data_IF_545774043554
#
_entry.id   IF_545774043554
#
_cell.length_a   1.000
_cell.length_b   1.000
_cell.length_c   1.000
_cell.angle_alpha   90.00
_cell.angle_beta   90.00
_cell.angle_gamma   90.00
#
_symmetry.space_group_name_H-M   'P 1'
#
loop_
_entity.id
_entity.type
_entity.pdbx_description
1 polymer ?
#
# COMPACT_ATOMS: atom_id res chain seq x y z
N UNK A 1 -9.27 -14.86 -36.18
CA UNK A 1 -10.00 -15.88 -36.34
C UNK A 1 -9.42 -16.75 -37.17
N UNK A 2 -9.20 -16.57 -38.23
CA UNK A 2 -8.47 -17.04 -39.48
C UNK A 2 -7.09 -17.35 -39.80
N UNK A 3 -6.13 -16.30 -39.16
CA UNK A 3 -5.00 -16.60 -39.15
C UNK A 3 -4.61 -17.17 -37.78
N UNK A 4 -4.66 -17.42 -36.35
CA UNK A 4 -4.69 -18.30 -35.25
C UNK A 4 -4.85 -19.39 -35.75
N UNK A 5 -6.36 -19.97 -36.37
CA UNK A 5 -6.58 -21.41 -36.77
C UNK A 5 -5.39 -21.62 -37.91
N UNK A 6 -4.88 -20.82 -38.96
CA UNK A 6 -3.88 -20.85 -39.92
C UNK A 6 -3.28 -21.96 -39.27
N UNK A 7 -2.27 -20.94 -38.18
CA UNK A 7 -1.45 -20.89 -37.73
C UNK A 7 -1.20 -22.16 -36.79
N UNK A 8 -2.09 -22.44 -35.68
CA UNK A 8 -2.89 -24.27 -35.13
C UNK A 8 -2.66 -24.87 -36.00
N UNK A 9 -3.24 -25.07 -37.64
CA UNK A 9 -2.85 -26.03 -38.70
C UNK A 9 -1.40 -25.82 -39.04
N UNK A 10 -0.52 -25.13 -38.85
CA UNK A 10 0.75 -25.26 -39.50
C UNK A 10 1.51 -25.92 -37.96
N UNK A 11 0.68 -26.19 -36.87
CA UNK A 11 1.85 -27.11 -36.19
C UNK A 11 1.83 -25.82 -34.91
N UNK A 12 2.08 -24.73 -35.18
CA UNK A 12 2.49 -23.94 -33.73
C UNK A 12 1.40 -23.42 -32.94
N UNK A 13 1.33 -24.79 -32.07
CA UNK A 13 0.76 -24.62 -30.80
C UNK A 13 0.64 -23.94 -29.98
N UNK A 14 2.04 -22.84 -29.35
CA UNK A 14 2.38 -21.74 -29.03
C UNK A 14 1.77 -20.47 -28.83
N UNK A 15 0.87 -20.61 -30.48
CA UNK A 15 0.44 -19.14 -31.19
C UNK A 15 -0.42 -18.51 -30.04
N UNK A 16 -1.28 -19.70 -29.44
CA UNK A 16 -2.23 -19.21 -28.67
C UNK A 16 -1.95 -18.00 -27.34
N UNK A 17 -1.27 -19.21 -26.07
CA UNK A 17 0.02 -18.69 -25.16
C UNK A 17 0.42 -17.54 -25.72
N UNK A 18 1.41 -17.56 -26.76
CA UNK A 18 2.27 -15.82 -26.76
C UNK A 18 1.35 -14.87 -27.43
N UNK A 19 0.04 -15.14 -28.00
CA UNK A 19 -0.74 -13.78 -28.50
C UNK A 19 -1.76 -13.74 -27.29
N UNK A 20 -1.94 -14.44 -26.61
CA UNK A 20 -3.26 -14.43 -25.59
C UNK A 20 -3.62 -12.66 -25.28
N UNK A 21 -2.48 -12.20 -24.60
CA UNK A 21 -2.72 -10.87 -23.94
C UNK A 21 -2.81 -9.72 -25.00
N UNK A 22 -2.35 -9.85 -26.01
CA UNK A 22 -2.81 -9.12 -27.35
C UNK A 22 -3.86 -9.32 -28.44
N UNK A 23 -4.51 -10.06 -28.48
CA UNK A 23 -5.52 -10.78 -28.89
C UNK A 23 -6.84 -10.55 -28.05
N UNK A 24 -6.35 -10.51 -27.34
CA UNK A 24 -7.88 -9.95 -25.81
C UNK A 24 -7.61 -8.84 -26.10
N UNK A 25 -6.58 -7.86 -25.54
CA UNK A 25 -6.76 -6.19 -25.40
C UNK A 25 -7.56 -5.94 -27.10
N UNK A 26 -6.58 -6.49 -27.83
CA UNK A 26 -6.94 -5.88 -29.11
C UNK A 26 -8.77 -5.94 -29.97
N UNK A 27 -9.44 -7.04 -29.23
CA UNK A 27 -11.05 -7.39 -29.08
C UNK A 27 -11.69 -6.42 -28.36
N UNK A 28 -11.20 -5.87 -27.24
CA UNK A 28 -11.51 -4.98 -26.60
C UNK A 28 -11.47 -3.18 -27.28
N UNK A 29 -10.60 -3.38 -27.41
CA UNK A 29 -9.64 -1.91 -28.36
C UNK A 29 -11.05 -1.99 -29.98
N UNK A 30 -10.70 -2.57 -30.40
CA UNK A 30 -12.17 -3.12 -31.64
C UNK A 30 -13.73 -2.83 -31.37
N UNK A 31 -13.63 -3.71 -29.86
CA UNK A 31 -15.23 -3.39 -29.50
C UNK A 31 -15.51 -1.85 -29.04
N UNK A 32 -14.41 -1.21 -28.44
CA UNK A 32 -14.35 -0.04 -27.67
C UNK A 32 -13.86 0.79 -28.45
N UNK A 33 -13.37 1.25 -29.20
CA UNK A 33 -12.66 2.20 -30.11
C UNK A 33 -12.14 3.41 -29.48
N UNK A 34 -10.42 4.28 -29.32
CA UNK A 34 -10.60 5.43 -28.49
C UNK A 34 -11.36 6.32 -29.08
N UNK A 35 -12.13 6.93 -30.27
CA UNK A 35 -12.83 7.52 -30.34
C UNK A 35 -13.98 7.85 -30.38
N UNK A 36 -14.62 6.40 -29.98
CA UNK A 36 -16.16 6.10 -30.04
C UNK A 36 -16.75 6.54 -28.64
N UNK A 37 -17.75 6.87 -28.52
CA UNK A 37 -18.61 7.13 -27.37
C UNK A 37 -19.78 6.40 -27.65
N UNK A 38 -20.07 5.48 -28.60
CA UNK A 38 -20.80 4.83 -28.86
C UNK A 38 -20.51 3.36 -28.07
N UNK A 39 -21.37 2.88 -27.36
CA UNK A 39 -21.67 1.74 -26.60
C UNK A 39 -21.87 0.32 -27.21
N UNK A 40 -21.17 -0.12 -27.43
CA UNK A 40 -21.18 -1.45 -28.57
C UNK A 40 -22.35 -2.45 -27.00
N UNK A 41 -23.02 -2.78 -27.68
CA UNK A 41 -23.98 -3.68 -26.74
C UNK A 41 -22.89 -4.97 -26.46
N UNK A 42 -23.04 -5.47 -24.89
CA UNK A 42 -22.16 -6.09 -24.27
C UNK A 42 -22.51 -7.69 -24.69
N UNK A 43 -23.53 -7.74 -25.28
CA UNK A 43 -23.91 -8.96 -26.15
C UNK A 43 -22.64 -9.53 -27.14
N UNK A 44 -22.37 -8.17 -28.06
CA UNK A 44 -21.97 -8.65 -28.93
C UNK A 44 -20.07 -9.07 -28.88
N UNK A 45 -19.67 -8.32 -27.81
CA UNK A 45 -18.52 -8.23 -26.97
C UNK A 45 -18.30 -10.02 -26.83
N UNK A 46 -19.44 -10.18 -25.62
CA UNK A 46 -19.74 -11.44 -25.04
C UNK A 46 -18.99 -12.64 -26.15
N UNK A 47 -20.48 -12.45 -26.97
CA UNK A 47 -19.93 -13.62 -28.47
C UNK A 47 -18.90 -13.44 -28.82
N UNK A 48 -18.38 -12.49 -29.46
CA UNK A 48 -16.63 -12.38 -29.96
C UNK A 48 -15.80 -12.80 -28.72
N UNK A 49 -16.02 -12.67 -27.54
CA UNK A 49 -15.09 -13.13 -26.99
C UNK A 49 -15.02 -14.68 -26.39
N UNK A 50 -16.20 -15.23 -26.31
CA UNK A 50 -16.32 -16.26 -26.51
C UNK A 50 -16.27 -17.53 -27.70
N UNK A 51 -16.05 -16.93 -28.92
CA UNK A 51 -15.48 -17.45 -29.95
C UNK A 51 -13.82 -17.55 -29.72
N UNK A 52 -13.01 -16.69 -29.40
CA UNK A 52 -11.21 -16.42 -29.06
C UNK A 52 -11.69 -17.95 -27.71
N UNK A 53 -12.65 -17.88 -26.83
CA UNK A 53 -12.26 -18.92 -25.80
C UNK A 53 -12.89 -20.12 -26.34
N UNK A 54 -13.50 -20.48 -27.44
CA UNK A 54 -13.39 -21.59 -27.90
C UNK A 54 -12.05 -21.99 -28.69
N UNK A 55 -11.57 -20.96 -28.93
CA UNK A 55 -10.47 -21.36 -29.80
C UNK A 55 -8.43 -21.45 -28.50
N UNK A 56 -9.07 -21.61 -27.18
CA UNK A 56 -8.16 -21.66 -26.26
C UNK A 56 -7.76 -20.29 -25.38
N UNK A 57 -7.99 -18.88 -26.03
CA UNK A 57 -7.76 -18.13 -25.59
C UNK A 57 -8.28 -17.12 -24.22
N UNK A 58 -7.70 -17.10 -23.21
CA UNK A 58 -8.06 -16.97 -21.71
C UNK A 58 -7.86 -15.51 -21.25
N UNK A 59 -9.28 -15.04 -20.68
CA UNK A 59 -9.02 -14.02 -19.52
C UNK A 59 -8.05 -14.51 -18.20
N UNK A 60 -7.53 -14.52 -18.51
CA UNK A 60 -6.34 -14.23 -16.91
C UNK A 60 -6.67 -12.74 -16.01
N UNK A 61 -6.13 -13.19 -14.88
CA UNK A 61 -5.94 -11.88 -13.95
C UNK A 61 -5.03 -10.69 -14.48
N UNK A 62 -3.77 -11.02 -15.21
CA UNK A 62 -2.81 -10.12 -15.90
C UNK A 62 -3.75 -9.71 -17.03
N UNK A 63 -4.42 -10.56 -17.96
CA UNK A 63 -5.28 -9.89 -19.19
C UNK A 63 -5.93 -8.80 -19.19
N UNK A 64 -6.73 -9.09 -17.65
CA UNK A 64 -8.12 -8.56 -17.50
C UNK A 64 -7.40 -7.21 -16.48
N UNK A 65 -6.19 -7.16 -16.10
CA UNK A 65 -5.70 -6.17 -15.27
C UNK A 65 -5.33 -4.96 -16.45
N UNK A 66 -4.40 -5.71 -17.40
CA UNK A 66 -3.70 -4.96 -18.32
C UNK A 66 -5.15 -4.30 -19.41
N UNK A 67 -6.39 -4.92 -19.49
CA UNK A 67 -7.53 -4.35 -20.23
C UNK A 67 -8.09 -3.07 -19.11
N UNK A 68 -8.20 -3.11 -18.14
CA UNK A 68 -8.38 -2.03 -17.17
C UNK A 68 -7.51 -1.07 -17.56
N UNK A 69 -6.60 -1.60 -17.31
CA UNK A 69 -5.31 -0.28 -17.25
C UNK A 69 -5.63 0.47 -18.74
N UNK A 70 -5.67 -0.90 -20.18
CA UNK A 70 -5.71 0.19 -21.05
C UNK A 70 -7.19 0.79 -21.67
N UNK A 71 -8.04 0.42 -20.59
CA UNK A 71 -9.37 1.87 -20.74
C UNK A 71 -9.21 2.96 -19.42
N UNK A 72 -7.85 2.93 -18.30
CA UNK A 72 -7.92 3.85 -17.34
C UNK A 72 -8.61 4.95 -17.76
N UNK A 73 -8.63 6.01 -18.80
CA UNK A 73 -8.65 7.26 -19.17
C UNK A 73 -10.09 7.24 -19.19
N UNK A 74 -10.96 6.36 -19.42
CA UNK A 74 -12.49 6.01 -20.05
C UNK A 74 -12.77 5.15 -19.10
N UNK A 75 -12.47 4.63 -17.90
CA UNK A 75 -12.83 3.55 -17.34
C UNK A 75 -14.57 3.76 -16.68
N UNK A 76 -14.86 4.97 -16.55
CA UNK A 76 -15.96 5.52 -16.15
C UNK A 76 -17.36 5.16 -17.37
N UNK A 77 -16.99 4.79 -18.52
CA UNK A 77 -17.54 4.66 -19.85
C UNK A 77 -18.03 2.80 -19.82
N UNK A 78 -16.82 2.37 -19.81
CA UNK A 78 -17.13 1.12 -19.72
C UNK A 78 -16.49 0.15 -18.96
N UNK A 79 -15.73 0.34 -18.02
CA UNK A 79 -15.17 -0.17 -16.48
C UNK A 79 -16.29 -1.27 -15.94
N UNK A 80 -17.32 -1.14 -15.93
CA UNK A 80 -18.49 -2.18 -15.07
C UNK A 80 -18.56 -3.05 -16.84
N UNK A 81 -18.95 -2.74 -18.07
CA UNK A 81 -18.91 -3.43 -18.73
C UNK A 81 -17.68 -4.66 -18.72
N UNK A 82 -17.05 -4.08 -18.82
CA UNK A 82 -15.30 -5.12 -19.08
C UNK A 82 -15.57 -6.22 -17.20
N UNK A 83 -15.93 -5.40 -16.44
CA UNK A 83 -16.36 -6.52 -15.34
C UNK A 83 -16.86 -7.66 -15.69
N UNK A 84 -18.60 -7.06 -16.10
CA UNK A 84 -19.97 -7.71 -16.32
C UNK A 84 -19.15 -9.11 -17.44
N UNK A 85 -18.31 -8.33 -18.76
CA UNK A 85 -17.77 -9.59 -19.80
C UNK A 85 -17.28 -10.58 -19.38
N UNK A 86 -16.09 -9.81 -18.87
CA UNK A 86 -14.98 -10.71 -18.33
C UNK A 86 -15.76 -11.72 -17.46
N UNK A 87 -16.18 -11.55 -16.09
CA UNK A 87 -17.13 -11.95 -15.27
C UNK A 87 -17.50 -13.70 -15.63
N UNK A 88 -18.56 -13.01 -16.29
CA UNK A 88 -19.42 -14.30 -17.41
C UNK A 88 -18.59 -14.97 -18.19
N UNK A 89 -17.44 -14.49 -18.81
CA UNK A 89 -16.30 -15.42 -19.66
C UNK A 89 -15.94 -16.27 -18.87
N UNK A 90 -14.89 -15.68 -17.93
CA UNK A 90 -14.20 -16.85 -16.63
C UNK A 90 -15.39 -17.42 -15.88
N UNK A 91 -16.81 -16.68 -15.99
CA UNK A 91 -17.65 -17.56 -15.43
C UNK A 91 -17.28 -17.91 -13.68
N UNK A 92 -17.43 -16.77 -13.01
CA UNK A 92 -17.32 -16.05 -11.86
C UNK A 92 -18.56 -15.39 -11.48
N UNK A 93 -18.52 -14.60 -10.45
CA UNK A 93 -18.93 -13.31 -9.79
C UNK A 93 -18.44 -11.95 -10.02
N UNK A 94 -19.10 -10.84 -10.89
CA UNK A 94 -18.14 -9.46 -10.97
C UNK A 94 -17.68 -9.30 -9.64
N UNK A 95 -17.89 -9.97 -8.30
CA UNK A 95 -17.68 -9.30 -7.23
C UNK A 95 -16.20 -9.98 -7.08
N UNK A 96 -16.16 -11.47 -7.15
CA UNK A 96 -15.51 -11.87 -6.99
C UNK A 96 -13.91 -11.53 -8.10
N UNK A 97 -14.41 -11.69 -8.79
CA UNK A 97 -13.38 -10.94 -10.30
C UNK A 97 -12.96 -9.49 -10.03
N UNK A 98 -13.70 -8.57 -9.41
CA UNK A 98 -13.15 -7.17 -8.71
C UNK A 98 -12.39 -7.63 -7.36
N UNK A 99 -12.85 -8.57 -6.27
CA UNK A 99 -12.02 -8.21 -4.85
C UNK A 99 -9.98 -8.79 -5.36
N UNK A 100 -10.40 -9.68 -6.56
CA UNK A 100 -9.19 -10.48 -7.20
C UNK A 100 -8.13 -8.93 -7.76
N UNK A 101 -8.82 -8.52 -8.93
CA UNK A 101 -7.97 -7.40 -8.93
C UNK A 101 -7.53 -6.28 -8.28
N UNK A 102 -8.73 -6.01 -7.38
CA UNK A 102 -8.24 -5.19 -6.10
C UNK A 102 -6.95 -5.77 -5.19
N UNK A 103 -7.01 -7.33 -5.18
CA UNK A 103 -5.93 -7.34 -4.62
C UNK A 103 -4.01 -7.50 -5.48
N UNK A 104 -4.63 -7.37 -6.90
CA UNK A 104 -3.58 -7.29 -7.66
C UNK A 104 -2.83 -5.80 -8.05
N UNK A 105 -3.72 -5.17 -7.55
CA UNK A 105 -3.91 -3.76 -7.69
C UNK A 105 -2.77 -3.03 -6.39
N UNK A 106 -3.12 -3.99 -5.38
CA UNK A 106 -2.20 -3.34 -4.26
C UNK A 106 -0.35 -3.62 -4.62
N UNK A 107 -0.09 -4.81 -5.46
CA UNK A 107 0.82 -5.46 -5.14
C UNK A 107 1.69 -4.97 -6.95
N UNK A 108 0.98 -5.19 -8.23
CA UNK A 108 1.58 -4.31 -8.89
C UNK A 108 2.42 -3.49 -8.89
N UNK A 109 3.29 -3.42 -10.58
CA UNK A 109 4.41 -2.18 -10.67
C UNK A 109 3.55 -1.28 -11.25
N UNK A 110 2.07 -1.51 -11.83
CA UNK A 110 1.23 -0.53 -12.73
C UNK A 110 0.42 0.01 -11.78
N UNK A 111 0.22 1.42 -11.72
CA UNK A 111 -0.44 2.18 -11.65
C UNK A 111 -1.99 2.21 -11.74
N UNK A 112 -2.48 1.55 -10.59
CA UNK A 112 -4.11 1.19 -10.94
C UNK A 112 -5.37 2.29 -10.06
N UNK A 113 -4.66 3.76 -9.90
CA UNK A 113 -4.91 4.15 -8.60
C UNK A 113 -6.17 5.20 -9.39
N UNK A 114 -6.70 5.46 -10.79
CA UNK A 114 -7.66 6.03 -11.22
C UNK A 114 -8.97 4.72 -11.34
N UNK A 115 -8.43 3.46 -11.50
CA UNK A 115 -8.84 2.09 -11.77
C UNK A 115 -10.13 1.67 -10.59
N UNK A 116 -8.99 2.00 -9.33
CA UNK A 116 -9.10 1.51 -8.12
C UNK A 116 -10.08 2.61 -7.45
N UNK A 117 -9.86 3.75 -7.93
CA UNK A 117 -10.82 4.77 -7.22
C UNK A 117 -12.31 4.64 -7.96
N UNK A 118 -12.20 4.37 -9.26
CA UNK A 118 -13.46 4.05 -9.69
C UNK A 118 -14.49 2.73 -9.57
N UNK A 119 -13.80 1.88 -9.38
CA UNK A 119 -14.57 0.29 -8.72
C UNK A 119 -14.78 0.71 -7.04
N UNK A 120 -13.53 1.13 -6.41
CA UNK A 120 -13.81 1.49 -4.98
C UNK A 120 -14.82 2.05 -4.60
N UNK A 121 -15.06 3.28 -5.16
CA UNK A 121 -16.12 4.80 -4.99
C UNK A 121 -17.31 3.95 -5.64
N UNK A 122 -17.45 3.11 -6.83
CA UNK A 122 -18.59 2.75 -6.91
C UNK A 122 -19.12 1.34 -6.41
N UNK A 123 -18.97 0.81 -5.89
CA UNK A 123 -19.18 -0.52 -5.16
C UNK A 123 -18.46 -0.46 -3.74
N UNK A 124 -19.26 0.36 -2.77
CA UNK A 124 -19.57 -0.12 -1.05
C UNK A 124 -19.33 -1.05 -0.43
N UNK A 125 -20.11 -2.29 -1.36
CA UNK A 125 -20.31 -3.73 -0.73
C UNK A 125 -18.72 -4.26 -0.95
N UNK A 126 -17.90 -3.60 -1.68
CA UNK A 126 -16.29 -4.27 -2.21
C UNK A 126 -15.49 -3.73 -0.53
N UNK A 127 -15.97 -2.46 -0.04
CA UNK A 127 -14.81 -1.92 0.90
C UNK A 127 -14.58 -2.50 1.81
N UNK A 128 -15.33 -3.41 2.42
CA UNK A 128 -15.23 -4.45 3.73
C UNK A 128 -14.03 -5.20 3.45
N UNK A 129 -14.41 -6.41 2.41
CA UNK A 129 -13.78 -7.55 1.82
C UNK A 129 -12.38 -6.96 1.38
N UNK A 130 -12.51 -5.76 0.84
CA UNK A 130 -10.57 -5.15 0.57
C UNK A 130 -10.17 -4.73 1.61
N UNK A 131 -10.82 -4.41 2.72
CA UNK A 131 -10.23 -3.81 3.75
C UNK A 131 -9.60 -5.09 4.29
N UNK A 132 -10.18 -6.26 4.83
CA UNK A 132 -9.83 -7.12 5.37
C UNK A 132 -8.71 -7.93 4.91
N UNK A 133 -8.79 -7.74 3.37
CA UNK A 133 -7.54 -8.27 2.05
C UNK A 133 -6.53 -7.82 2.72
N UNK A 134 -6.38 -5.85 2.89
CA UNK A 134 -4.97 -4.82 3.13
C UNK A 134 -4.80 -4.99 4.44
N UNK A 135 -5.54 -5.27 5.81
CA UNK A 135 -4.49 -6.00 6.83
C UNK A 135 -4.28 -6.99 6.92
N UNK A 136 -4.56 -8.31 6.23
CA UNK A 136 -4.27 -9.69 5.94
C UNK A 136 -2.54 -9.35 5.30
N UNK A 137 -2.51 -8.82 4.16
CA UNK A 137 -0.93 -8.59 3.32
C UNK A 137 -0.51 -7.40 4.17
N UNK A 138 -0.53 -6.57 5.21
CA UNK A 138 -0.16 -5.28 6.10
C UNK A 138 0.27 -6.60 6.84
N UNK A 139 -0.19 -7.45 7.96
CA UNK A 139 -0.16 -8.30 8.66
C UNK A 139 1.18 -9.34 8.42
N UNK A 140 0.98 -9.77 7.31
CA UNK A 140 1.51 -10.85 6.70
C UNK A 140 3.37 -10.02 6.31
N UNK A 141 3.36 -8.84 5.78
CA UNK A 141 4.26 -8.19 5.87
C UNK A 141 5.09 -7.88 7.01
N UNK A 142 4.05 -7.75 7.96
CA UNK A 142 4.48 -7.29 9.15
C UNK A 142 5.33 -8.59 9.96
N UNK A 143 4.76 -9.82 9.73
CA UNK A 143 5.58 -10.93 10.05
C UNK A 143 7.11 -10.98 9.72
N UNK A 144 6.49 -11.15 7.74
CA UNK A 144 8.18 -10.79 7.12
C UNK A 144 9.35 -10.77 7.91
N UNK A 145 8.72 -9.23 8.35
CA UNK A 145 10.13 -8.22 9.05
C UNK A 145 10.30 -9.02 10.36
N UNK A 146 9.26 -9.54 10.88
CA UNK A 146 9.95 -10.32 12.30
C UNK A 146 10.43 -11.48 12.12
N UNK A 147 10.36 -12.83 10.89
CA UNK A 147 10.85 -13.66 10.50
C UNK A 147 12.49 -12.85 10.16
N UNK A 148 12.56 -11.86 9.29
CA UNK A 148 14.01 -11.67 9.55
C UNK A 148 14.93 -11.10 10.63
N UNK A 149 14.00 -10.85 11.70
CA UNK A 149 14.45 -10.17 12.72
C UNK A 149 15.00 -11.77 13.81
N UNK A 150 14.40 -12.76 13.42
CA UNK A 150 14.38 -14.04 14.25
C UNK A 150 15.93 -14.74 13.51
N UNK A 151 16.05 -14.67 12.34
CA UNK A 151 16.85 -15.67 11.67
C UNK A 151 18.09 -15.72 12.54
N UNK A 152 18.29 -17.10 12.26
CA UNK A 152 19.36 -17.92 13.01
C UNK A 152 20.66 -17.58 12.90
N UNK A 153 21.29 -16.88 12.24
CA UNK A 153 22.70 -16.53 11.89
C UNK A 153 22.75 -15.72 13.33
N UNK A 154 23.58 -16.32 14.12
CA UNK A 154 23.75 -15.25 15.54
C UNK A 154 24.89 -14.20 15.41
N UNK A 155 25.12 -14.39 14.31
CA UNK A 155 26.71 -13.40 14.25
C UNK A 155 26.48 -12.44 12.92
N UNK A 156 25.04 -11.79 11.79
CA UNK A 156 24.82 -11.73 10.57
C UNK A 156 24.42 -10.78 10.84
N UNK A 157 24.28 -9.11 10.18
CA UNK A 157 23.65 -8.51 9.70
C UNK A 157 22.26 -8.71 9.27
N UNK A 158 20.86 -8.69 9.30
CA UNK A 158 20.01 -8.62 8.97
C UNK A 158 19.71 -8.35 7.18
N UNK A 159 19.51 -9.64 6.60
CA UNK A 159 19.85 -9.12 4.98
C UNK A 159 18.07 -8.73 4.38
N UNK A 160 17.48 -7.27 4.36
CA UNK A 160 16.31 -7.27 3.77
C UNK A 160 15.89 -7.18 2.47
N UNK A 161 14.77 -8.32 2.04
CA UNK A 161 14.13 -8.48 0.84
C UNK A 161 13.52 -7.36 0.84
N UNK A 162 13.65 -5.79 0.56
CA UNK A 162 12.73 -5.07 0.19
C UNK A 162 11.54 -4.85 -0.55
N UNK A 163 11.37 -6.21 -1.68
CA UNK A 163 10.25 -6.01 -2.62
C UNK A 163 9.88 -7.70 -1.59
N UNK A 164 10.19 -8.16 -0.83
CA UNK A 164 9.14 -9.39 0.25
C UNK A 164 8.71 -8.45 1.43
N UNK A 165 9.57 -7.82 1.70
CA UNK A 165 9.01 -6.68 3.03
C UNK A 165 7.80 -5.79 2.74
N UNK A 166 8.33 -5.35 1.63
CA UNK A 166 7.22 -4.30 1.14
C UNK A 166 6.71 -4.30 -0.28
N UNK A 167 5.61 -5.44 -0.24
CA UNK A 167 4.89 -6.08 -1.62
C UNK A 167 4.39 -4.90 -2.55
N UNK A 168 4.03 -3.75 -1.80
CA UNK A 168 2.89 -2.87 -2.15
C UNK A 168 3.69 -2.08 -3.16
N UNK A 169 2.81 -1.55 -4.13
CA UNK A 169 2.74 -0.65 -5.60
C UNK A 169 2.90 0.99 -4.28
N UNK A 170 3.77 1.69 -4.92
CA UNK A 170 4.48 2.56 -4.38
C UNK A 170 3.79 3.66 -4.12
N UNK A 171 2.19 3.76 -4.84
CA UNK A 171 1.05 5.13 -4.35
C UNK A 171 0.37 4.29 -3.66
N UNK A 172 -0.19 3.08 -3.35
CA UNK A 172 -0.97 2.50 -2.47
C UNK A 172 -1.13 2.76 -1.19
N UNK A 173 -0.45 2.57 -0.49
CA UNK A 173 -0.20 2.84 1.07
C UNK A 173 -0.95 4.39 1.12
N UNK A 174 -0.65 5.55 0.08
CA UNK A 174 -0.95 6.84 0.26
C UNK A 174 -2.44 6.79 -0.04
N UNK A 175 -2.80 5.63 -1.44
CA UNK A 175 -4.35 5.38 -1.10
C UNK A 175 -5.22 5.01 -0.31
N UNK A 176 -4.82 4.64 0.55
CA UNK A 176 -5.29 3.88 2.08
C UNK A 176 -5.55 5.05 2.89
N UNK A 177 -4.50 5.60 2.84
CA UNK A 177 -4.24 6.77 3.83
C UNK A 177 -5.36 8.06 3.49
N UNK A 178 -5.73 7.91 2.11
CA UNK A 178 -6.82 8.86 1.43
C UNK A 178 -8.07 8.45 1.57
N UNK A 179 -8.19 6.91 1.50
CA UNK A 179 -9.46 6.58 1.28
C UNK A 179 -9.95 6.10 2.75
N UNK A 180 -9.38 5.87 4.06
CA UNK A 180 -10.12 5.46 4.57
C UNK A 180 -9.97 6.67 5.84
N UNK A 181 -10.77 6.65 6.89
CA UNK A 181 -10.93 7.43 8.55
C UNK A 181 -9.18 7.12 9.30
N UNK A 182 -8.90 8.15 10.25
CA UNK A 182 -7.61 8.20 10.05
C UNK A 182 -7.42 7.06 11.67
N UNK A 183 -8.74 7.23 12.22
CA UNK A 183 -9.30 6.26 13.04
C UNK A 183 -9.67 4.77 12.96
N UNK A 184 -9.23 4.33 11.49
CA UNK A 184 -9.68 3.16 11.06
C UNK A 184 -8.24 2.21 11.74
N UNK A 185 -8.77 0.45 12.01
CA UNK A 185 -7.94 -0.17 12.16
C UNK A 185 -7.25 -0.58 10.93
N UNK A 186 -7.15 -0.32 9.48
CA UNK A 186 -6.28 -0.50 8.31
C UNK A 186 -5.67 0.28 8.48
N UNK A 187 -5.52 2.03 8.79
CA UNK A 187 -4.49 3.14 9.10
C UNK A 187 -3.72 2.85 9.77
N UNK A 188 -4.41 2.31 11.28
CA UNK A 188 -3.32 2.30 12.35
C UNK A 188 -2.64 1.10 12.17
N UNK A 189 -2.68 -0.32 11.56
CA UNK A 189 -1.86 -0.97 11.02
C UNK A 189 -0.90 -1.25 9.65
N UNK A 190 -1.32 -0.26 8.64
CA UNK A 190 -0.21 0.07 7.36
C UNK A 190 0.44 1.25 8.33
N UNK A 191 -0.31 1.89 9.18
CA UNK A 191 0.98 3.24 10.29
C UNK A 191 1.60 2.66 11.36
N UNK A 192 1.83 1.22 11.86
CA UNK A 192 2.46 0.05 12.49
C UNK A 192 3.60 -0.33 11.28
N UNK A 193 2.96 -0.70 10.66
CA UNK A 193 4.08 -1.49 9.95
C UNK A 193 5.18 -0.30 9.21
N UNK A 194 4.68 0.68 8.19
CA UNK A 194 5.48 1.80 8.21
C UNK A 194 6.53 2.34 9.10
N UNK A 195 5.75 2.53 10.40
CA UNK A 195 6.87 3.03 11.59
C UNK A 195 7.96 1.62 11.80
N UNK A 196 7.59 0.57 11.30
CA UNK A 196 8.92 -0.55 11.93
C UNK A 196 9.50 -0.85 10.77
N UNK A 197 9.21 -0.20 9.59
CA UNK A 197 10.54 -0.01 8.31
C UNK A 197 11.14 0.76 8.68
N UNK A 198 10.24 2.29 8.87
CA UNK A 198 11.25 3.33 8.93
C UNK A 198 12.26 3.17 10.28
N UNK A 199 11.65 2.47 11.40
CA UNK A 199 13.01 2.30 12.90
C UNK A 199 14.23 1.36 12.17
N UNK A 200 13.44 0.30 11.17
CA UNK A 200 14.94 -0.41 10.77
C UNK A 200 15.39 0.07 9.93
N UNK A 201 15.06 1.10 9.26
CA UNK A 201 15.56 2.06 8.03
C UNK A 201 17.04 3.35 8.99
N UNK A 202 16.25 3.41 10.48
CA UNK A 202 16.89 4.12 11.49
C UNK A 202 17.97 3.25 11.82
N UNK A 203 18.20 2.11 12.24
CA UNK A 203 19.18 1.14 12.89
C UNK A 203 20.03 0.84 12.06
N UNK A 204 19.53 0.27 10.65
CA UNK A 204 20.85 -0.05 10.10
C UNK A 204 20.89 0.80 8.65
N UNK A 205 20.28 1.50 8.57
CA UNK A 205 21.16 2.67 7.52
C UNK A 205 22.46 2.91 7.40
N UNK A 206 23.62 2.63 6.93
CA UNK A 206 24.90 2.60 7.01
C UNK A 206 25.62 3.42 5.84
N UNK A 207 25.58 5.06 6.11
CA UNK A 207 26.79 6.13 4.78
C UNK A 207 27.53 5.09 4.02
N UNK A 208 28.23 3.99 4.38
CA UNK A 208 29.05 3.11 3.96
C UNK A 208 28.77 1.66 3.68
N UNK A 209 28.46 1.77 2.20
CA UNK A 209 28.43 0.44 1.11
C UNK A 209 27.24 -1.03 1.71
N UNK A 210 27.18 -0.69 2.69
CA UNK A 210 26.43 -2.01 2.68
C UNK A 210 24.33 -1.49 3.11
N UNK A 211 24.05 -1.21 2.20
CA UNK A 211 22.61 -1.41 2.88
C UNK A 211 21.94 -2.64 2.78
N UNK A 212 21.12 -3.12 4.23
CA UNK A 212 20.64 -4.22 4.75
C UNK A 212 19.60 -4.63 3.39
N UNK A 213 19.85 -4.63 1.97
CA UNK A 213 19.20 -4.80 1.09
C UNK A 213 17.85 -3.76 0.66
N UNK A 214 18.69 -2.35 0.73
CA UNK A 214 17.52 -1.29 0.86
C UNK A 214 18.09 -0.59 0.07
N UNK A 215 17.40 -0.31 -1.28
CA UNK A 215 18.11 0.95 -1.93
C UNK A 215 18.46 2.24 -1.57
N UNK A 216 18.45 3.35 -2.13
CA UNK A 216 18.80 4.70 -1.63
C UNK A 216 16.84 5.09 -1.72
N UNK A 217 16.24 4.81 -2.63
CA UNK A 217 15.15 4.68 -3.14
C UNK A 217 14.49 4.48 -2.68
N UNK A 218 14.74 2.88 -1.94
CA UNK A 218 13.52 2.37 -0.86
C UNK A 218 13.83 3.06 0.48
N UNK A 219 14.88 3.05 0.65
CA UNK A 219 15.26 4.29 2.49
C UNK A 219 13.97 5.74 1.69
N UNK A 220 14.55 6.33 0.75
CA UNK A 220 13.62 7.99 0.68
C UNK A 220 11.96 7.70 0.71
N UNK A 221 11.50 6.39 -0.22
CA UNK A 221 10.39 5.94 -0.12
C UNK A 221 9.57 5.31 1.33
N UNK A 222 10.59 4.89 2.21
CA UNK A 222 10.10 4.59 3.31
C UNK A 222 9.54 5.98 4.45
N UNK A 223 11.05 6.70 3.86
CA UNK A 223 10.76 8.17 4.72
C UNK A 223 9.83 9.14 4.30
N UNK A 224 9.55 9.00 3.34
CA UNK A 224 8.19 9.75 2.68
C UNK A 224 6.78 9.29 3.10
N UNK A 225 6.60 8.03 3.02
CA UNK A 225 5.32 7.39 3.56
C UNK A 225 5.46 7.52 5.04
N UNK A 226 6.43 7.37 5.83
CA UNK A 226 6.25 7.64 7.54
C UNK A 226 5.91 9.41 7.54
N UNK A 227 6.06 10.27 6.86
CA UNK A 227 6.03 11.36 6.70
C UNK A 227 4.65 11.79 6.54
N UNK A 228 4.18 10.84 5.26
CA UNK A 228 2.95 11.45 4.80
C UNK A 228 1.91 11.00 5.55
N UNK A 229 1.63 9.55 6.26
CA UNK A 229 1.07 9.23 6.97
C UNK A 229 0.90 10.20 8.91
N UNK A 230 2.10 10.49 9.15
CA UNK A 230 2.05 11.22 10.67
C UNK A 230 1.27 12.60 9.90
N UNK A 231 1.49 13.00 9.08
CA UNK A 231 1.23 14.66 8.51
C UNK A 231 -0.30 14.17 8.42
N UNK A 232 -0.27 13.14 8.07
CA UNK A 232 -2.37 12.95 7.95
C UNK A 232 -2.91 12.46 9.04
N UNK A 233 -2.64 12.77 10.12
CA UNK A 233 -2.45 12.33 11.48
C UNK A 233 -3.12 11.07 11.58
N UNK A 234 -2.07 9.99 11.34
CA UNK A 234 -2.66 8.83 12.02
C UNK A 234 -1.36 8.90 13.18
N UNK A 235 -2.00 8.48 14.28
CA UNK A 235 -1.54 8.50 15.82
C UNK A 235 -0.54 7.32 15.72
N UNK A 236 0.60 7.37 17.25
CA UNK A 236 1.21 6.88 17.84
C UNK A 236 0.25 5.75 18.92
N UNK A 237 0.89 4.67 19.32
CA UNK A 237 0.24 3.94 19.78
C UNK A 237 1.71 3.85 21.12
N UNK A 238 1.21 3.14 22.08
CA UNK A 238 2.32 2.94 23.53
C UNK A 238 3.39 1.84 23.07
N UNK A 239 3.42 1.41 22.78
CA UNK A 239 4.39 0.07 21.63
C UNK A 239 5.39 0.86 20.66
N UNK A 240 5.21 1.81 20.23
CA UNK A 240 6.06 2.88 18.72
C UNK A 240 6.90 3.44 20.16
N UNK A 241 7.16 3.57 21.69
CA UNK A 241 7.60 4.10 22.14
C UNK A 241 9.14 3.29 22.47
N UNK A 242 8.88 2.03 22.39
CA UNK A 242 10.03 1.16 22.69
C UNK A 242 10.75 1.05 21.67
N UNK A 243 10.31 1.64 20.33
CA UNK A 243 11.00 1.45 19.24
C UNK A 243 11.82 2.66 19.02
N UNK A 244 10.51 3.99 19.34
CA UNK A 244 11.36 5.21 19.39
C UNK A 244 12.56 5.45 20.10
N UNK A 245 12.91 4.51 21.57
CA UNK A 245 14.05 4.72 22.37
C UNK A 245 15.11 4.11 21.66
N UNK A 246 15.33 3.26 20.59
CA UNK A 246 16.16 2.42 19.99
C UNK A 246 16.58 3.57 18.93
N UNK A 247 15.80 4.76 18.68
CA UNK A 247 16.36 5.20 17.47
C UNK A 247 17.09 6.49 18.11
N UNK A 248 18.58 7.07 17.07
CA UNK A 248 19.02 8.16 17.41
C UNK A 248 18.46 8.85 17.10
N UNK A 249 17.65 8.78 15.71
CA UNK A 249 17.62 10.29 14.25
C UNK A 249 16.74 10.61 14.77
N UNK A 250 16.62 12.27 14.69
CA UNK A 250 16.13 13.49 14.75
C UNK A 250 15.17 13.38 13.91
N UNK A 251 14.73 12.70 13.44
CA UNK A 251 13.93 12.48 11.59
C UNK A 251 12.61 11.87 12.35
N UNK A 252 12.83 10.81 13.50
CA UNK A 252 11.99 9.90 13.96
C UNK A 252 11.35 10.10 15.00
N UNK A 253 12.20 11.07 15.99
CA UNK A 253 11.81 12.21 17.30
C UNK A 253 10.54 13.11 17.01
N UNK A 254 11.12 14.11 15.69
CA UNK A 254 10.42 15.45 15.58
C UNK A 254 9.02 14.80 15.13
N UNK A 255 8.59 14.13 14.17
CA UNK A 255 6.82 13.53 14.45
C UNK A 255 6.83 13.24 15.65
N UNK A 256 6.95 12.71 16.69
CA UNK A 256 6.31 12.15 17.82
C UNK A 256 6.43 13.03 18.52
N UNK A 257 7.28 13.89 19.31
CA UNK A 257 7.29 15.61 19.95
C UNK A 257 6.66 16.52 19.90
N UNK A 258 7.03 16.73 17.83
CA UNK A 258 6.95 18.20 18.30
C UNK A 258 5.45 18.11 17.23
N UNK A 259 4.36 16.66 16.85
CA UNK A 259 3.76 17.02 16.09
C UNK A 259 2.56 16.27 17.08
N UNK A 260 3.01 14.64 17.46
CA UNK A 260 2.17 13.89 17.75
C UNK A 260 1.64 14.51 19.26
N UNK A 261 2.65 14.46 20.24
CA UNK A 261 2.51 15.34 21.15
C UNK A 261 1.90 16.67 21.78
N UNK A 262 2.72 17.58 21.13
CA UNK A 262 2.32 18.94 21.03
C UNK A 262 0.51 18.68 20.24
N UNK A 263 0.35 18.18 19.64
CA UNK A 263 -1.47 17.84 19.27
C UNK A 263 -1.80 17.62 20.38
N UNK A 264 -1.71 16.73 21.06
CA UNK A 264 -2.23 16.03 22.42
C UNK A 264 -2.25 16.98 23.35
N UNK A 265 -0.98 17.50 24.08
CA UNK A 265 -1.01 18.33 24.68
C UNK A 265 -1.34 19.98 25.55
N UNK A 266 -0.63 20.52 23.76
CA UNK A 266 -0.85 22.08 23.44
C UNK A 266 -2.37 22.46 22.92
N UNK A 267 -3.10 21.60 22.06
CA UNK A 267 -3.92 22.19 21.39
C UNK A 267 -3.83 23.23 20.42
N UNK A 268 -2.58 23.52 19.91
CA UNK A 268 -2.15 24.39 18.75
C UNK A 268 -2.56 23.38 17.45
N UNK A 269 -3.10 24.41 16.45
CA UNK A 269 -2.52 24.31 14.83
C UNK A 269 -1.59 23.27 14.73
N UNK A 270 -1.75 22.24 14.12
CA UNK A 270 -1.24 21.46 13.67
C UNK A 270 -0.24 22.50 12.65
N UNK A 271 0.87 22.77 13.22
CA UNK A 271 1.67 23.34 11.52
C UNK A 271 2.00 22.44 11.18
N UNK A 272 1.83 22.38 9.51
CA UNK A 272 1.76 21.22 8.83
C UNK A 272 3.29 20.84 8.62
N UNK A 273 3.29 19.70 8.85
CA UNK A 273 4.91 19.11 8.22
C UNK A 273 5.09 19.45 6.85
N UNK A 274 5.98 20.80 6.64
CA UNK A 274 5.86 21.51 4.86
C UNK A 274 6.80 20.38 4.24
N UNK A 275 6.47 18.90 4.25
CA UNK A 275 6.72 17.85 3.14
C UNK A 275 6.23 18.76 2.17
N UNK A 276 7.22 18.05 1.11
CA UNK A 276 5.79 18.22 -0.25
C UNK A 276 4.91 17.66 -0.65
N UNK A 277 4.00 18.57 -0.26
CA UNK A 277 2.58 17.83 -0.69
C UNK A 277 2.33 17.99 -1.83
N UNK A 278 3.45 18.47 -2.35
CA UNK A 278 3.51 17.96 -4.64
C UNK A 278 3.78 16.61 -4.65
N UNK A 279 4.25 15.63 -3.56
CA UNK A 279 4.69 14.59 -4.39
C UNK A 279 3.09 13.96 -4.27
N UNK A 280 2.31 13.49 -3.18
CA UNK A 280 0.75 13.29 -2.90
C UNK A 280 -0.56 13.65 -3.02
N UNK A 281 -0.17 15.31 -3.08
CA UNK A 281 -1.28 15.94 -3.36
C UNK A 281 -2.34 15.68 -2.41
N UNK A 282 -2.06 15.88 -0.56
CA UNK A 282 -2.77 15.67 0.42
C UNK A 282 -3.65 16.80 0.80
N UNK A 283 -4.83 17.09 1.08
CA UNK A 283 -5.22 17.81 1.68
C UNK A 283 -5.93 17.48 2.58
N UNK A 284 -5.34 17.90 4.12
CA UNK A 284 -5.06 17.28 5.19
C UNK A 284 -6.22 17.70 6.19
N UNK A 285 -7.89 18.39 5.84
CA UNK A 285 -8.30 18.84 7.51
C UNK A 285 -9.33 17.86 8.04
N UNK A 286 -8.70 16.77 8.07
CA UNK A 286 -9.22 15.49 8.93
C UNK A 286 -8.79 15.85 10.39
N UNK A 287 -9.51 16.59 11.04
CA UNK A 287 -9.13 17.45 12.63
C UNK A 287 -9.23 16.15 13.20
N UNK A 288 -8.66 16.00 14.29
CA UNK A 288 -8.87 15.05 15.26
C UNK A 288 -9.72 15.34 16.32
N UNK A 289 -11.08 15.03 16.91
CA UNK A 289 -11.89 15.18 17.70
C UNK A 289 -11.90 14.87 18.83
N UNK A 290 -10.99 14.14 19.80
CA UNK A 290 -10.45 13.62 20.80
C UNK A 290 -9.62 13.72 21.65
N UNK A 291 -9.03 15.39 21.63
CA UNK A 291 -7.55 15.82 22.68
C UNK A 291 -7.45 15.50 23.85
N UNK A 292 -8.68 15.93 24.34
CA UNK A 292 -8.55 15.64 25.80
C UNK A 292 -8.27 14.42 26.89
N UNK A 293 -8.95 12.96 26.24
CA UNK A 293 -9.19 12.03 26.87
C UNK A 293 -7.16 11.03 26.28
N UNK A 294 -6.88 11.78 25.00
CA UNK A 294 -5.85 11.15 25.35
C UNK A 294 -4.70 12.31 25.65
N UNK A 295 -4.53 13.34 26.37
CA UNK A 295 -3.54 13.95 27.13
C UNK A 295 -3.34 13.27 28.61
N UNK A 296 -4.21 12.52 29.34
CA UNK A 296 -4.14 12.10 30.04
C UNK A 296 -3.54 11.08 30.14
N UNK A 297 -4.08 10.00 29.37
CA UNK A 297 -3.68 8.56 29.28
C UNK A 297 -1.82 8.75 28.72
N UNK A 298 -1.89 9.71 27.48
CA UNK A 298 -0.15 10.08 27.39
C UNK A 298 0.66 10.31 28.17
N UNK A 299 0.31 11.34 29.33
CA UNK A 299 1.13 11.91 29.87
C UNK A 299 1.21 10.85 31.06
N UNK A 300 0.24 9.60 31.86
CA UNK A 300 0.37 8.23 32.70
C UNK A 300 1.77 7.70 32.17
N UNK A 301 1.92 7.51 30.62
CA UNK A 301 2.26 6.71 29.67
C UNK A 301 4.12 7.45 29.41
N UNK A 302 3.93 8.33 29.34
CA UNK A 302 5.64 9.77 29.45
C UNK A 302 6.00 9.34 30.60
N UNK A 303 5.27 9.82 31.67
CA UNK A 303 5.72 9.63 33.03
C UNK A 303 6.14 8.06 33.27
N UNK A 304 6.14 7.49 33.18
CA UNK A 304 6.39 6.14 33.30
C UNK A 304 7.38 5.42 32.00
N UNK A 305 7.94 6.48 31.43
CA UNK A 305 8.69 5.51 30.68
C UNK A 305 10.38 5.66 31.25
N UNK A 306 10.67 4.42 31.34
CA UNK A 306 11.79 3.96 31.87
C UNK A 306 12.80 3.74 30.37
N UNK A 307 13.99 3.82 30.39
CA UNK A 307 15.46 3.20 30.06
C UNK A 307 15.16 1.74 29.66
N UNK A 308 14.49 1.15 28.58
CA UNK A 308 14.66 -0.12 28.52
C UNK A 308 15.71 -0.58 27.12
N UNK A 309 15.87 -1.94 27.68
CA UNK A 309 16.34 -2.62 26.58
C UNK A 309 15.31 -3.32 25.67
N UNK A 310 15.36 -3.38 24.17
CA UNK A 310 14.84 -3.27 23.61
C UNK A 310 14.91 -5.36 22.81
N UNK A 311 14.26 -5.73 22.73
CA UNK A 311 14.65 -7.12 22.36
C UNK A 311 14.06 -7.40 20.97
N UNK A 312 14.54 -7.49 19.70
CA UNK A 312 13.43 -8.03 18.51
C UNK A 312 13.75 -9.01 17.55
N UNK A 313 13.44 -10.16 18.13
CA UNK A 313 13.81 -11.23 17.15
C UNK A 313 15.30 -11.90 18.26
N UNK A 314 16.39 -11.60 17.55
CA UNK A 314 17.54 -12.11 17.64
C UNK A 314 18.66 -11.12 18.44
N UNK A 315 18.55 -10.23 18.09
CA UNK A 315 19.03 -8.67 18.07
C UNK A 315 18.19 -7.76 19.60
N UNK A 316 18.99 -7.45 20.25
CA UNK A 316 18.96 -6.47 21.59
C UNK A 316 19.48 -4.87 21.22
N UNK A 317 18.54 -3.93 21.23
CA UNK A 317 19.00 -2.58 20.85
C UNK A 317 18.85 -2.43 22.60
N UNK A 318 19.75 -1.64 22.94
CA UNK A 318 19.96 -0.41 24.38
C UNK A 318 19.29 1.29 23.19
N UNK A 319 18.57 1.27 24.95
CA UNK A 319 18.06 2.91 24.25
C UNK A 319 19.37 4.03 23.89
N UNK A 320 18.52 4.91 23.65
CA UNK A 320 19.47 5.88 22.93
C UNK A 320 18.86 7.53 23.96
N UNK A 321 20.33 7.92 24.16
CA UNK A 321 19.87 8.86 25.25
C UNK A 321 18.79 10.61 24.89
N UNK A 322 19.44 10.75 23.36
CA UNK A 322 18.89 11.71 22.53
C UNK A 322 17.43 11.49 22.98
N UNK A 323 16.90 10.26 22.81
CA UNK A 323 15.07 10.45 23.17
C UNK A 323 15.08 10.72 24.52
N UNK A 324 15.17 10.35 25.46
CA UNK A 324 15.13 10.80 26.97
C UNK A 324 15.18 12.57 26.95
N UNK A 325 16.38 12.48 26.56
CA UNK A 325 16.61 14.48 26.50
C UNK A 325 15.71 14.86 26.18
N UNK A 326 14.99 14.81 24.80
CA UNK A 326 14.02 15.27 24.40
C UNK A 326 12.45 15.00 25.23
N UNK A 327 12.32 13.74 25.73
CA UNK A 327 11.14 13.63 26.52
C UNK A 327 11.30 14.05 27.37
N UNK A 328 12.83 14.68 28.81
CA UNK A 328 12.87 15.36 29.62
C UNK A 328 12.17 17.19 29.19
N UNK A 329 13.17 17.49 28.30
CA UNK A 329 12.75 18.73 27.67
C UNK A 329 11.01 18.87 27.64
N UNK A 330 9.81 17.75 26.75
CA UNK A 330 8.98 18.00 26.52
C UNK A 330 7.97 18.01 27.63
N UNK A 331 8.45 17.02 28.41
CA UNK A 331 7.89 17.02 29.66
C UNK A 331 8.25 18.58 30.93
N UNK A 332 8.99 19.10 31.34
CA UNK A 332 8.94 20.26 31.65
C UNK A 332 8.45 21.24 30.70
N UNK A 333 8.21 21.41 29.16
CA UNK A 333 7.20 22.48 28.81
C UNK A 333 5.39 22.48 28.97
N UNK A 334 4.87 20.85 29.72
CA UNK A 334 3.97 20.73 29.60
C UNK A 334 3.76 21.30 31.42
#
# INVERSE_FOLDING_TARGET
>A
HDLARMWIEMNYEEIIQDTNDLVLQGQFLICYPPESTTVIDNKILYEKLNDLCKLGYRITMKVFCDILHLFEKRITLFGNKIVQVSAKIRNCKEDDLLIEFLEMSMISLQNFALVRDFFFSARTDLKKPFMCMILNHVRYSNQMIDDVMKSDCEMQDPIFNFRKIMPFEKSFLVWVLKEYDIDSDVIRECFDYIFRLRVIVSIFDRPENSSFGFTSKNIEHIKKLFYAYVSGGASFEKHHLDLLQICDEDELHKPFFNFFLSFIFNNHVVQSIAYDNLYFGIDLDKTRKYAKDLSDKWYDILSCCEPKKYVWGNYEFLFKANFFSKLNEFMTSI
#
